data_IF_722949824084
#
_entry.id   IF_722949824084
#
_cell.length_a   1.000
_cell.length_b   1.000
_cell.length_c   1.000
_cell.angle_alpha   90.00
_cell.angle_beta   90.00
_cell.angle_gamma   90.00
#
_symmetry.space_group_name_H-M   'P 1'
#
loop_
_entity.id
_entity.type
_entity.pdbx_description
1 polymer ?
#
# COMPACT_ATOMS: atom_id res chain seq x y z
N UNK A 1 -24.65 -14.12 7.44
CA UNK A 1 -23.68 -14.83 8.17
C UNK A 1 -22.90 -13.61 8.26
N UNK A 2 -22.32 -13.35 9.47
CA UNK A 2 -21.52 -12.34 10.09
C UNK A 2 -19.99 -13.33 10.51
N UNK A 3 -19.64 -14.38 10.20
CA UNK A 3 -18.50 -14.96 10.73
C UNK A 3 -17.39 -13.48 10.44
N UNK A 4 -16.32 -13.33 11.51
CA UNK A 4 -15.45 -12.70 11.09
C UNK A 4 -14.63 -12.96 9.89
N UNK A 5 -14.33 -12.55 8.68
CA UNK A 5 -13.51 -12.58 8.11
C UNK A 5 -12.10 -12.24 8.08
N UNK A 6 -11.44 -13.13 9.14
CA UNK A 6 -10.26 -12.81 9.64
C UNK A 6 -9.24 -12.88 8.36
N UNK A 7 -8.90 -11.82 8.22
CA UNK A 7 -7.89 -11.45 7.27
C UNK A 7 -6.62 -12.42 7.30
N UNK A 8 -6.02 -13.29 6.13
CA UNK A 8 -5.21 -14.06 5.94
C UNK A 8 -3.40 -13.47 6.07
N UNK A 9 -3.69 -12.32 6.80
CA UNK A 9 -2.54 -11.53 6.33
C UNK A 9 -1.74 -10.93 5.19
N UNK A 10 -2.19 -11.45 3.93
CA UNK A 10 -2.07 -11.52 3.09
C UNK A 10 -2.45 -9.88 2.48
N UNK A 11 -3.12 -8.86 3.33
CA UNK A 11 -3.23 -7.95 2.32
C UNK A 11 -2.49 -6.96 2.03
N UNK A 12 -1.31 -6.60 2.77
CA UNK A 12 0.18 -6.10 2.54
C UNK A 12 1.15 -6.55 1.02
N UNK A 13 1.14 -8.26 1.48
CA UNK A 13 1.63 -8.31 0.31
C UNK A 13 1.19 -8.52 -1.06
N UNK A 14 -0.05 -8.61 -1.19
CA UNK A 14 -0.70 -8.30 -2.52
C UNK A 14 -0.67 -6.83 -2.41
N UNK A 15 -0.94 -6.25 -1.95
CA UNK A 15 -0.83 -4.34 -1.70
C UNK A 15 0.79 -3.92 -2.67
N UNK A 16 1.59 -4.50 -1.99
CA UNK A 16 3.33 -4.39 -2.39
C UNK A 16 3.01 -4.85 -3.67
N UNK A 17 2.83 -5.99 -4.25
CA UNK A 17 3.18 -7.08 -5.35
C UNK A 17 2.34 -5.73 -6.61
N UNK A 18 1.15 -5.22 -6.37
CA UNK A 18 0.32 -4.46 -7.36
C UNK A 18 1.37 -3.13 -7.48
N UNK A 19 1.59 -3.11 -6.51
CA UNK A 19 2.44 -1.59 -6.38
C UNK A 19 3.44 -1.55 -7.41
N UNK A 20 4.31 -2.70 -7.13
CA UNK A 20 5.52 -3.09 -7.91
C UNK A 20 5.20 -3.03 -9.19
N UNK A 21 4.09 -3.85 -9.45
CA UNK A 21 3.61 -4.00 -11.09
C UNK A 21 3.08 -2.13 -11.58
N UNK A 22 2.85 -1.29 -10.92
CA UNK A 22 2.72 -0.01 -11.18
C UNK A 22 3.58 0.83 -11.38
N UNK A 23 4.92 0.45 -11.44
CA UNK A 23 6.24 0.96 -10.98
C UNK A 23 6.54 2.05 -9.74
N UNK A 24 6.11 1.64 -9.06
CA UNK A 24 5.60 2.08 -7.52
C UNK A 24 6.56 1.45 -6.22
N UNK A 25 6.51 2.24 -4.97
CA UNK A 25 6.99 1.37 -4.08
C UNK A 25 6.08 1.66 -2.82
N UNK A 26 5.99 0.57 -1.90
CA UNK A 26 5.42 0.78 -0.89
C UNK A 26 6.18 1.09 0.95
N UNK A 27 6.19 2.13 1.86
CA UNK A 27 7.03 1.80 2.50
C UNK A 27 5.89 2.09 4.07
N UNK A 28 6.23 1.04 5.33
CA UNK A 28 6.29 1.77 6.20
C UNK A 28 7.28 3.02 7.06
N UNK A 29 6.86 4.08 7.16
CA UNK A 29 7.67 4.98 7.53
C UNK A 29 7.11 5.69 9.15
N UNK A 30 8.07 5.94 10.05
CA UNK A 30 7.50 7.11 10.97
C UNK A 30 6.89 8.17 10.42
N UNK A 31 5.48 8.46 11.12
CA UNK A 31 5.11 9.81 11.11
C UNK A 31 4.42 10.02 12.16
N UNK A 32 4.95 11.16 12.81
CA UNK A 32 4.42 12.06 13.76
C UNK A 32 2.83 12.09 14.17
N UNK A 33 2.39 11.19 15.37
CA UNK A 33 1.21 11.41 15.94
C UNK A 33 0.27 10.23 15.01
N UNK A 34 0.24 8.98 14.25
CA UNK A 34 0.15 8.00 13.90
C UNK A 34 0.87 6.84 14.18
N UNK A 35 -0.20 5.80 14.53
CA UNK A 35 0.41 4.43 15.52
C UNK A 35 0.58 3.63 14.15
N UNK A 36 0.56 3.82 12.98
CA UNK A 36 1.52 3.32 11.64
C UNK A 36 1.26 4.05 10.90
N UNK A 37 2.28 4.32 9.71
CA UNK A 37 2.07 4.45 8.65
C UNK A 37 2.56 3.99 7.57
N UNK A 38 1.52 3.89 6.67
CA UNK A 38 2.20 3.37 5.18
C UNK A 38 2.52 4.24 3.95
N UNK A 39 3.36 4.38 3.06
CA UNK A 39 3.23 5.72 2.25
C UNK A 39 3.54 5.13 0.82
N UNK A 40 2.30 4.79 0.12
CA UNK A 40 2.85 4.80 -1.36
C UNK A 40 3.15 5.44 -1.73
N UNK A 41 4.01 5.11 -3.19
CA UNK A 41 4.83 6.34 -4.25
C UNK A 41 4.57 5.20 -5.53
N UNK A 42 4.06 6.20 -6.15
CA UNK A 42 4.14 5.60 -7.50
C UNK A 42 4.11 7.02 -8.77
N UNK A 43 4.56 6.51 -9.79
CA UNK A 43 5.06 7.26 -10.83
C UNK A 43 4.04 8.10 -11.49
N UNK A 44 4.40 9.74 -11.13
CA UNK A 44 3.10 10.66 -12.01
C UNK A 44 3.28 10.19 -13.54
N UNK A 45 1.54 9.74 -13.71
CA UNK A 45 1.71 10.08 -15.05
C UNK A 45 1.03 11.28 -16.09
N UNK A 46 1.88 12.36 -15.77
CA UNK A 46 2.43 13.86 -16.33
C UNK A 46 3.28 13.02 -17.47
N UNK A 47 2.13 12.60 -18.78
CA UNK A 47 2.46 13.30 -20.29
C UNK A 47 1.87 14.50 -20.19
N UNK A 48 2.89 15.42 -19.71
CA UNK A 48 2.64 16.68 -19.78
C UNK A 48 3.60 17.19 -21.28
N UNK A 49 2.83 16.93 -22.17
CA UNK A 49 3.29 17.54 -23.82
C UNK A 49 3.08 18.92 -23.29
#
# INVERSE_FOLDING_TARGET
RKGAVKGSGLGLSIARDCIRRMQGELYLVDESGQDVCFRIELPSSKNTK
#
